data_IF_724863603772
#
_entry.id   IF_724863603772
#
_cell.length_a   1.000
_cell.length_b   1.000
_cell.length_c   1.000
_cell.angle_alpha   90.00
_cell.angle_beta   90.00
_cell.angle_gamma   90.00
#
_symmetry.space_group_name_H-M   'P 1'
#
loop_
_entity.id
_entity.type
_entity.pdbx_description
1 polymer ?
#
# COMPACT_ATOMS: atom_id res chain seq x y z
N UNK A 1 -16.23 10.45 -2.36
CA UNK A 1 -15.20 9.51 -1.55
C UNK A 1 -14.23 10.33 -1.24
N UNK A 2 -14.12 11.46 -2.20
CA UNK A 2 -13.09 12.38 -1.80
C UNK A 2 -12.73 12.93 -0.59
N UNK A 3 -14.18 13.76 -0.11
CA UNK A 3 -14.49 14.56 1.26
C UNK A 3 -14.00 13.23 2.36
N UNK A 4 -14.54 12.06 1.92
CA UNK A 4 -13.80 11.01 3.07
C UNK A 4 -12.73 11.02 3.36
N UNK A 5 -11.99 10.83 2.26
CA UNK A 5 -10.01 10.86 1.89
C UNK A 5 -9.81 11.74 2.50
N UNK A 6 -10.02 12.89 2.41
CA UNK A 6 -9.63 14.68 3.06
C UNK A 6 -9.92 14.23 4.52
N UNK A 7 -11.54 13.95 4.92
CA UNK A 7 -11.70 13.50 6.26
C UNK A 7 -10.57 12.81 7.26
N UNK A 8 -10.10 11.79 6.36
CA UNK A 8 -9.86 10.46 6.78
C UNK A 8 -7.90 10.72 6.72
N UNK A 9 -7.59 12.02 6.08
CA UNK A 9 -6.28 12.29 5.92
C UNK A 9 -5.09 12.09 7.29
N UNK A 10 -5.66 12.82 8.31
CA UNK A 10 -4.70 12.80 9.39
C UNK A 10 -4.84 11.43 9.61
N UNK A 11 -5.43 11.21 10.06
CA UNK A 11 -5.50 9.47 10.77
C UNK A 11 -4.81 8.64 9.76
N UNK A 12 -4.96 8.33 8.42
CA UNK A 12 -4.10 7.62 7.58
C UNK A 12 -2.91 7.41 7.89
N UNK A 13 -2.76 8.76 8.14
CA UNK A 13 -0.88 9.30 7.56
C UNK A 13 -0.46 8.97 9.33
N UNK A 14 -1.09 8.78 10.36
CA UNK A 14 -0.95 8.52 11.48
C UNK A 14 -1.11 7.49 11.72
N UNK A 15 -1.67 6.48 11.01
CA UNK A 15 -1.80 5.37 11.44
C UNK A 15 -0.31 4.18 10.57
N UNK A 16 -0.02 4.82 9.09
CA UNK A 16 1.37 4.31 8.63
C UNK A 16 1.99 4.96 9.03
N UNK A 17 2.51 5.87 9.65
CA UNK A 17 3.70 6.30 10.32
C UNK A 17 3.93 6.30 11.90
N UNK A 18 2.77 6.25 12.47
CA UNK A 18 3.30 6.41 13.88
C UNK A 18 1.95 5.65 14.97
N UNK A 19 1.28 4.96 14.68
CA UNK A 19 1.07 3.92 15.70
C UNK A 19 2.37 2.48 15.92
N UNK A 20 1.42 2.22 17.04
CA UNK A 20 2.18 0.84 17.72
C UNK A 20 2.63 -0.14 16.55
N UNK A 21 1.78 -0.58 15.92
CA UNK A 21 1.64 -1.86 15.00
C UNK A 21 2.54 -0.72 13.61
N UNK A 22 2.59 0.13 13.40
CA UNK A 22 4.07 0.88 12.60
C UNK A 22 5.36 0.71 13.08
N UNK A 23 5.40 1.12 14.25
CA UNK A 23 6.96 1.34 14.93
C UNK A 23 7.11 -0.27 15.15
N UNK A 24 6.69 -1.48 15.41
CA UNK A 24 6.53 -2.59 15.56
C UNK A 24 7.17 -3.51 14.17
N UNK A 25 6.67 -2.94 13.08
CA UNK A 25 6.56 -3.45 11.59
C UNK A 25 7.43 -2.86 10.45
N UNK A 26 7.49 -1.44 10.78
CA UNK A 26 8.08 -0.34 9.92
C UNK A 26 9.94 -1.54 9.15
N UNK A 27 9.86 -1.01 8.30
CA UNK A 27 11.21 -1.39 7.37
C UNK A 27 12.10 -0.57 7.22
N UNK A 28 12.98 -0.92 6.05
CA UNK A 28 13.38 0.69 4.72
C UNK A 28 12.61 -0.16 3.83
N UNK A 29 12.12 1.32 3.58
CA UNK A 29 11.06 1.64 2.22
C UNK A 29 11.63 2.21 1.00
N UNK A 30 11.65 2.26 0.25
CA UNK A 30 12.05 2.95 -0.91
C UNK A 30 11.60 4.59 -0.66
N UNK A 31 10.32 4.80 -1.25
CA UNK A 31 9.52 5.71 -0.74
C UNK A 31 9.13 6.20 -2.10
N UNK A 32 9.69 6.03 -3.43
CA UNK A 32 9.24 6.05 -4.54
C UNK A 32 9.25 4.84 -5.41
N UNK A 33 8.55 3.75 -5.07
CA UNK A 33 8.55 2.10 -5.54
C UNK A 33 7.56 2.33 -6.45
N UNK A 34 7.87 2.56 -7.86
CA UNK A 34 7.24 3.04 -9.30
C UNK A 34 7.86 2.28 -10.37
N UNK A 35 7.15 1.92 -11.22
CA UNK A 35 7.93 0.69 -12.46
C UNK A 35 9.04 1.78 -12.96
N UNK A 36 9.16 3.19 -13.48
CA UNK A 36 9.97 3.95 -14.26
C UNK A 36 11.43 3.93 -13.08
N UNK A 37 11.68 3.39 -11.80
CA UNK A 37 12.55 3.25 -11.00
C UNK A 37 12.70 2.06 -11.41
N UNK A 38 12.61 1.04 -11.99
CA UNK A 38 13.11 -0.19 -12.05
C UNK A 38 14.13 -0.23 -13.48
N UNK A 39 14.86 -1.05 -13.82
CA UNK A 39 15.48 -1.76 -14.68
C UNK A 39 15.39 -3.51 -14.70
N UNK A 40 14.42 -3.84 -15.51
CA UNK A 40 14.14 -5.98 -15.83
C UNK A 40 15.48 -5.73 -17.01
N UNK A 41 15.93 -7.28 -16.48
CA UNK A 41 16.42 -7.86 -17.58
C UNK A 41 16.23 -9.42 -17.48
N UNK A 42 16.52 -9.80 -18.59
CA UNK A 42 16.06 -11.49 -18.86
C UNK A 42 17.20 -11.92 -19.03
N UNK A 43 17.37 -12.95 -17.78
CA UNK A 43 18.31 -13.82 -17.82
C UNK A 43 18.19 -15.09 -18.25
N UNK A 44 19.35 -16.17 -17.91
CA UNK A 44 19.24 -17.85 -18.74
C UNK A 44 18.52 -17.99 -17.93
N UNK A 45 17.59 -19.18 -18.92
CA UNK A 45 16.73 -19.74 -18.41
C UNK A 45 14.69 -19.37 -17.76
N UNK A 46 14.97 -17.94 -18.62
CA UNK A 46 13.78 -17.08 -18.38
C UNK A 46 13.34 -17.14 -17.39
N UNK A 47 14.23 -16.36 -16.28
CA UNK A 47 14.27 -15.62 -15.44
C UNK A 47 14.19 -14.25 -15.31
N UNK A 48 14.12 -13.42 -14.63
CA UNK A 48 14.04 -12.44 -14.52
C UNK A 48 15.19 -11.44 -13.29
N UNK A 49 16.29 -10.53 -13.64
CA UNK A 49 17.14 -9.81 -13.02
C UNK A 49 16.21 -8.36 -12.85
N UNK A 50 15.97 -8.14 -11.36
CA UNK A 50 15.49 -6.58 -11.42
C UNK A 50 16.60 -5.85 -10.75
N UNK A 51 16.87 -4.27 -11.01
CA UNK A 51 17.50 -3.76 -10.49
C UNK A 51 16.91 -2.20 -10.28
N UNK A 52 16.70 -1.91 -8.94
CA UNK A 52 16.30 -0.79 -8.40
C UNK A 52 16.82 0.58 -7.74
N UNK A 53 16.53 1.49 -8.71
CA UNK A 53 17.40 2.82 -8.43
C UNK A 53 16.45 3.96 -7.56
N UNK A 54 17.20 5.46 -7.49
CA UNK A 54 16.42 6.55 -6.98
C UNK A 54 16.26 5.96 -6.10
N UNK A 55 16.85 6.42 -5.16
CA UNK A 55 16.89 6.12 -3.26
C UNK A 55 16.49 7.24 -2.48
N UNK A 56 16.30 8.68 -3.01
CA UNK A 56 16.29 9.37 -2.47
C UNK A 56 15.55 9.68 -1.43
N UNK A 57 14.24 8.90 -1.53
CA UNK A 57 12.83 9.14 -0.96
C UNK A 57 12.81 8.02 0.44
N UNK A 58 14.23 7.29 0.42
CA UNK A 58 14.42 6.07 1.14
C UNK A 58 14.20 6.17 2.96
N UNK A 59 13.59 5.75 3.38
CA UNK A 59 13.53 5.79 4.81
C UNK A 59 12.60 4.70 5.90
N UNK A 60 12.31 4.95 7.05
CA UNK A 60 11.81 3.68 7.46
C UNK A 60 10.53 3.96 7.12
N UNK A 61 9.66 2.94 6.95
CA UNK A 61 8.30 2.95 6.85
C UNK A 61 7.80 1.73 6.63
N UNK A 62 6.47 1.65 6.38
CA UNK A 62 5.77 0.11 6.40
C UNK A 62 5.69 0.11 4.79
N UNK A 63 6.30 -1.43 4.89
CA UNK A 63 6.14 -2.04 3.59
C UNK A 63 5.16 -1.84 2.60
N UNK A 64 3.77 -1.70 3.18
CA UNK A 64 2.70 -2.00 2.33
C UNK A 64 3.01 -0.52 1.62
N UNK A 65 3.61 0.75 2.00
CA UNK A 65 3.56 2.10 1.10
C UNK A 65 4.16 1.92 0.03
N UNK A 66 5.21 1.32 0.22
CA UNK A 66 5.96 0.61 -1.29
C UNK A 66 5.02 0.07 -2.27
N UNK A 67 4.23 -0.96 -1.92
CA UNK A 67 3.35 -2.04 -2.25
C UNK A 67 2.56 -1.31 -3.05
N UNK A 68 1.49 -0.39 -2.02
CA UNK A 68 0.67 0.32 -2.89
C UNK A 68 1.07 0.97 -3.55
N UNK A 69 2.19 1.77 -3.48
CA UNK A 69 2.91 2.89 -4.67
C UNK A 69 3.01 1.86 -6.41
N UNK A 70 3.67 0.67 -5.78
CA UNK A 70 4.04 -0.04 -6.95
C UNK A 70 2.72 -0.56 -8.05
N UNK A 71 1.85 -0.92 -7.02
CA UNK A 71 0.43 -1.64 -7.43
C UNK A 71 -0.53 -0.90 -8.15
N UNK A 72 -0.63 0.48 -7.86
CA UNK A 72 -1.16 1.12 -8.22
C UNK A 72 -1.71 1.62 -9.74
N UNK A 73 -0.42 1.61 -10.59
CA UNK A 73 -0.38 1.89 -11.78
C UNK A 73 -1.45 0.87 -12.60
N UNK A 74 -0.75 -0.62 -11.91
CA UNK A 74 -0.73 -1.76 -12.37
C UNK A 74 -2.52 -2.10 -12.17
N UNK A 75 -3.08 -1.91 -11.35
CA UNK A 75 -4.60 -1.95 -10.85
C UNK A 75 -5.31 -1.56 -11.95
N UNK A 76 -5.14 -0.31 -12.41
CA UNK A 76 -5.76 0.25 -13.69
C UNK A 76 -5.64 -0.81 -14.77
N UNK A 77 -4.65 -1.85 -14.66
CA UNK A 77 -4.58 -2.61 -15.96
C UNK A 77 -5.41 -4.16 -15.95
N UNK A 78 -5.97 -4.08 -14.84
CA UNK A 78 -7.14 -4.80 -14.85
C UNK A 78 -6.53 -6.36 -13.80
N UNK A 79 -5.31 -6.02 -12.97
CA UNK A 79 -4.92 -6.76 -12.21
C UNK A 79 -4.99 -6.80 -10.71
N UNK A 80 -6.62 -6.27 -10.35
CA UNK A 80 -7.05 -6.07 -9.07
C UNK A 80 -7.66 -7.63 -8.71
N UNK A 81 -7.61 -8.61 -9.81
CA UNK A 81 -8.16 -9.75 -9.18
C UNK A 81 -6.95 -10.54 -8.84
N UNK A 82 -5.52 -10.08 -9.82
CA UNK A 82 -4.28 -10.58 -9.00
C UNK A 82 -3.53 -9.87 -7.84
N UNK A 83 -4.55 -8.83 -7.16
CA UNK A 83 -3.77 -8.31 -6.06
C UNK A 83 -3.63 -8.93 -4.76
N UNK A 84 -4.21 -10.24 -4.38
CA UNK A 84 -4.60 -11.12 -3.45
C UNK A 84 -3.14 -11.97 -3.09
N UNK A 85 -3.09 -12.47 -4.42
CA UNK A 85 -1.83 -13.39 -4.97
C UNK A 85 -0.62 -12.48 -4.95
N UNK A 86 -0.28 -11.62 -5.45
CA UNK A 86 0.65 -11.09 -5.15
C UNK A 86 1.45 -10.38 -3.81
N UNK A 87 0.32 -9.77 -2.67
CA UNK A 87 0.63 -9.48 -1.57
C UNK A 87 0.52 -10.93 -0.78
N UNK A 88 0.37 -11.92 -1.22
CA UNK A 88 0.46 -13.43 -0.91
C UNK A 88 1.98 -13.99 -0.95
N UNK A 89 2.16 -13.37 -2.40
CA UNK A 89 3.88 -13.94 -3.23
C UNK A 89 4.28 -12.78 -1.96
N UNK A 90 4.57 -11.82 -2.48
CA UNK A 90 5.17 -10.74 -1.25
C UNK A 90 5.45 -11.21 0.08
N UNK A 91 3.99 -11.86 0.77
CA UNK A 91 4.03 -12.08 2.24
C UNK A 91 5.08 -13.18 2.58
N UNK A 92 5.03 -14.63 1.93
CA UNK A 92 5.57 -15.33 1.59
C UNK A 92 7.27 -15.45 1.44
N UNK A 93 7.37 -14.55 0.60
CA UNK A 93 9.11 -14.01 0.35
C UNK A 93 9.40 -13.11 1.10
N UNK A 94 8.74 -12.18 1.94
CA UNK A 94 9.25 -11.37 2.98
C UNK A 94 9.62 -12.23 4.41
N UNK A 95 8.92 -13.57 4.90
CA UNK A 95 8.59 -14.89 5.71
C UNK A 95 9.60 -15.28 5.96
N UNK A 96 9.96 -15.92 4.45
CA UNK A 96 11.31 -16.63 4.25
C UNK A 96 12.60 -16.32 4.46
N UNK A 97 12.65 -14.84 4.17
CA UNK A 97 13.61 -14.24 4.47
C UNK A 97 14.09 -13.82 5.88
N UNK A 98 12.93 -13.44 6.83
CA UNK A 98 13.26 -13.44 7.96
C UNK A 98 13.34 -14.25 8.49
N UNK A 99 12.86 -15.84 8.42
CA UNK A 99 13.41 -16.65 8.71
C UNK A 99 14.20 -17.46 8.44
N UNK A 100 15.32 -17.22 7.58
CA UNK A 100 16.52 -17.13 7.12
C UNK A 100 17.76 -16.26 7.51
N UNK A 101 16.91 -15.10 8.38
CA UNK A 101 17.81 -14.22 9.38
C UNK A 101 17.86 -14.74 10.80
N UNK A 102 16.70 -15.27 11.26
CA UNK A 102 16.87 -15.41 12.53
C UNK A 102 16.38 -14.72 12.92
N UNK A 103 15.26 -13.43 12.43
CA UNK A 103 14.39 -12.59 12.85
C UNK A 103 13.46 -12.50 13.95
N UNK A 104 12.65 -13.86 14.14
CA UNK A 104 11.66 -14.12 14.87
C UNK A 104 10.55 -12.86 14.52
N UNK A 105 10.79 -12.08 13.66
CA UNK A 105 9.37 -11.51 13.29
C UNK A 105 8.37 -11.86 13.16
N UNK A 106 7.26 -11.62 13.37
CA UNK A 106 5.87 -12.25 13.03
C UNK A 106 5.33 -11.35 12.04
N UNK A 107 4.67 -10.99 11.15
CA UNK A 107 4.11 -9.98 10.59
C UNK A 107 3.04 -10.65 9.60
N UNK A 108 1.58 -11.34 10.71
CA UNK A 108 1.30 -11.84 9.55
C UNK A 108 0.10 -11.35 8.50
N UNK A 109 -0.01 -12.01 7.29
CA UNK A 109 -0.85 -11.67 5.88
C UNK A 109 -1.96 -10.83 6.12
N UNK A 110 -2.69 -11.50 7.23
CA UNK A 110 -4.18 -10.38 7.49
C UNK A 110 -3.40 -8.37 8.22
N UNK A 111 -2.21 -8.60 9.05
CA UNK A 111 -2.40 -7.21 9.39
C UNK A 111 -1.15 -6.89 7.97
N UNK A 112 -0.27 -7.33 6.92
CA UNK A 112 -0.02 -6.64 5.44
C UNK A 112 -1.14 -6.28 4.78
N UNK A 113 -2.49 -7.27 4.77
CA UNK A 113 -3.31 -6.90 3.97
C UNK A 113 -4.24 -5.31 4.58
N UNK A 114 -4.48 -5.33 5.82
CA UNK A 114 -4.69 -4.22 6.44
C UNK A 114 -3.71 -2.63 6.37
N UNK A 115 -2.31 -2.96 6.57
CA UNK A 115 -1.61 -1.90 6.50
C UNK A 115 -1.80 -1.59 4.63
N UNK A 116 -1.90 -2.83 4.03
CA UNK A 116 -2.09 -2.56 2.23
C UNK A 116 -3.22 -1.68 2.13
N UNK A 117 -4.07 -1.94 2.61
CA UNK A 117 -5.96 -1.47 2.67
C UNK A 117 -5.26 0.54 2.29
N UNK A 118 -5.03 0.59 4.03
CA UNK A 118 -4.71 1.66 4.28
C UNK A 118 -3.44 2.54 3.58
N UNK A 119 -2.54 1.88 3.31
CA UNK A 119 -1.31 2.69 2.41
C UNK A 119 -2.08 3.29 1.03
N UNK A 120 -3.38 2.19 0.66
CA UNK A 120 -3.95 2.60 -0.79
C UNK A 120 -5.04 3.36 -0.64
N UNK A 121 -5.47 3.54 0.26
CA UNK A 121 -6.27 5.22 0.49
C UNK A 121 -5.71 6.21 0.48
N UNK A 122 -4.60 5.99 1.23
CA UNK A 122 -3.74 7.10 1.51
C UNK A 122 -2.93 7.53 0.01
N UNK A 123 -2.51 7.04 -0.79
CA UNK A 123 -2.07 6.55 -1.85
C UNK A 123 -2.87 7.74 -2.78
N UNK A 124 -4.08 6.90 -3.34
CA UNK A 124 -5.46 7.08 -3.65
C UNK A 124 -5.73 8.81 -3.46
N UNK A 125 -5.56 8.91 -2.38
CA UNK A 125 -5.72 10.73 -2.04
C UNK A 125 -4.78 11.41 -2.14
N UNK A 126 -3.72 10.81 -2.56
CA UNK A 126 -2.71 11.84 -2.91
C UNK A 126 -3.01 11.83 -4.31
N UNK A 127 -3.08 11.27 -5.11
CA UNK A 127 -3.16 10.93 -6.73
C UNK A 127 -4.27 11.84 -6.61
N UNK A 128 -5.57 11.61 -6.26
CA UNK A 128 -6.38 12.86 -6.40
C UNK A 128 -5.79 14.28 -6.58
N UNK A 129 -5.40 14.31 -5.59
CA UNK A 129 -4.92 15.95 -4.86
C UNK A 129 -3.30 16.01 -6.05
N UNK A 130 -3.23 14.95 -6.92
CA UNK A 130 -2.37 15.61 -8.23
C UNK A 130 -3.34 15.85 -9.32
N UNK A 131 -4.17 15.91 -9.33
CA UNK A 131 -5.37 15.85 -10.52
C UNK A 131 -5.59 14.22 -11.06
N UNK A 132 -5.26 13.37 -10.56
CA UNK A 132 -6.27 12.36 -11.05
C UNK A 132 -7.28 12.31 -11.15
N UNK A 133 -7.68 11.59 -12.68
CA UNK A 133 -9.13 11.29 -13.10
C UNK A 133 -9.43 9.65 -13.06
N UNK A 134 -10.60 9.34 -13.26
CA UNK A 134 -11.06 7.95 -13.75
C UNK A 134 -11.48 7.95 -14.92
N UNK A 135 -10.42 7.45 -15.96
CA UNK A 135 -10.70 7.40 -17.25
C UNK A 135 -11.27 5.98 -18.25
N UNK A 136 -10.77 5.01 -17.21
CA UNK A 136 -10.50 3.65 -17.67
C UNK A 136 -11.76 2.77 -16.64
N UNK A 137 -12.16 1.67 -17.19
CA UNK A 137 -13.04 0.49 -16.39
C UNK A 137 -12.04 0.17 -14.88
N UNK A 138 -10.71 -0.18 -15.74
CA UNK A 138 -9.77 -0.37 -14.25
C UNK A 138 -9.51 0.67 -13.01
N UNK A 139 -9.77 1.86 -13.64
CA UNK A 139 -9.82 3.37 -12.55
C UNK A 139 -11.16 3.28 -12.05
N UNK A 140 -12.16 3.04 -12.72
CA UNK A 140 -13.35 2.78 -11.66
C UNK A 140 -13.46 1.73 -10.77
N UNK A 141 -13.14 0.30 -11.25
CA UNK A 141 -12.21 -0.95 -10.06
C UNK A 141 -11.80 -0.18 -9.09
N UNK A 142 -10.70 0.59 -9.14
CA UNK A 142 -9.92 0.82 -8.30
C UNK A 142 -10.36 1.97 -7.41
N UNK A 143 -11.33 2.77 -7.91
CA UNK A 143 -12.57 3.71 -7.15
C UNK A 143 -13.47 2.98 -6.23
N UNK A 144 -13.94 1.90 -6.79
CA UNK A 144 -14.51 0.95 -5.90
C UNK A 144 -14.15 0.30 -4.96
N UNK A 145 -12.39 -0.15 -4.78
CA UNK A 145 -11.83 -0.77 -3.78
C UNK A 145 -11.52 -0.04 -2.59
N UNK A 146 -11.09 1.34 -3.29
CA UNK A 146 -11.08 2.18 -1.93
C UNK A 146 -11.90 3.00 -1.88
N UNK A 147 -13.14 2.86 -1.96
CA UNK A 147 -14.46 3.03 -1.56
C UNK A 147 -14.82 1.71 -0.45
N UNK A 148 -15.00 0.38 -0.64
CA UNK A 148 -14.82 -0.53 0.17
C UNK A 148 -13.60 -0.31 1.06
N UNK A 149 -12.45 -0.24 1.27
CA UNK A 149 -11.62 0.05 1.83
C UNK A 149 -12.09 1.06 3.18
N UNK A 150 -12.22 2.37 3.03
CA UNK A 150 -12.78 3.20 3.36
C UNK A 150 -14.20 3.26 4.08
N UNK A 151 -14.74 2.51 3.53
CA UNK A 151 -15.92 1.96 4.24
C UNK A 151 -16.33 0.90 5.94
N UNK A 152 -14.63 0.34 5.67
CA UNK A 152 -14.22 -0.50 7.10
C UNK A 152 -14.10 1.03 8.29
N UNK A 153 -13.51 1.80 8.03
CA UNK A 153 -13.14 2.93 9.04
C UNK A 153 -14.87 3.56 9.33
N UNK A 154 -15.51 3.75 8.41
CA UNK A 154 -16.51 4.85 8.26
C UNK A 154 -17.93 4.47 8.01
N UNK A 155 -18.29 2.96 7.38
CA UNK A 155 -19.27 2.43 7.38
C UNK A 155 -20.03 3.39 5.90
N UNK A 156 -19.11 3.46 4.93
CA UNK A 156 -19.27 4.91 4.16
C UNK A 156 -19.83 6.47 4.05
N UNK A 157 -19.66 6.34 5.48
CA UNK A 157 -19.94 8.46 5.53
C UNK A 157 -19.08 8.77 5.82
N UNK A 158 -19.64 10.24 6.03
CA UNK A 158 -18.29 11.08 6.33
C UNK A 158 -18.42 11.32 7.83
N UNK A 159 -17.52 10.93 8.57
CA UNK A 159 -16.77 11.45 10.04
C UNK A 159 -16.19 12.68 10.21
N UNK A 160 -16.35 13.24 11.29
CA UNK A 160 -15.45 14.05 12.02
C UNK A 160 -14.07 13.77 12.10
N UNK A 161 -12.98 14.36 11.93
CA UNK A 161 -11.62 13.80 11.73
C UNK A 161 -11.10 12.95 13.28
N UNK A 162 -11.59 13.61 14.36
CA UNK A 162 -11.53 12.99 15.45
C UNK A 162 -11.99 11.36 15.68
N UNK A 163 -13.17 11.20 14.52
CA UNK A 163 -13.89 9.75 14.60
C UNK A 163 -13.19 8.98 13.94
N UNK A 164 -12.16 9.43 12.93
CA UNK A 164 -11.47 9.14 11.63
C UNK A 164 -10.23 8.11 12.65
N UNK A 165 -9.92 9.64 13.63
CA UNK A 165 -8.24 8.57 14.10
C UNK A 165 -8.81 7.28 15.23
N UNK A 166 -9.79 7.20 16.07
CA UNK A 166 -10.42 6.41 16.94
C UNK A 166 -10.54 5.12 15.48
N UNK A 167 -11.12 5.21 14.49
CA UNK A 167 -12.02 4.03 13.58
C UNK A 167 -10.41 3.43 12.90
N UNK A 168 -9.44 4.00 12.41
CA UNK A 168 -8.46 3.71 11.87
C UNK A 168 -7.23 3.38 12.55
N UNK A 169 -7.21 3.31 14.24
CA UNK A 169 -6.67 2.76 15.17
C UNK A 169 -6.93 1.22 15.73
N UNK A 170 -8.10 0.82 15.39
CA UNK A 170 -8.65 -0.42 16.09
C UNK A 170 -8.07 -1.46 14.75
#
# INVERSE_FOLDING_TARGET
LGQRLVAAAHALDSHLRRSKGFVRHRTLIHGDFKTANFFLREASGGSFEAAVLDFEMAGPGLAAVDLAYFLFPDLRMNLLEEETELLRFYHVMLTQQLDALGSGADYPLELLTAHYAAARCDHFRYMLGRGWTAVSSGDVALVVRVHQDMARYDGGQILEPERYDLAVAE
#
